data_IF_709354914187
#
_entry.id   IF_709354914187
#
_cell.length_a   1.000
_cell.length_b   1.000
_cell.length_c   1.000
_cell.angle_alpha   90.00
_cell.angle_beta   90.00
_cell.angle_gamma   90.00
#
_symmetry.space_group_name_H-M   'P 1'
#
loop_
_entity.id
_entity.type
_entity.pdbx_description
1 polymer ?
#
# COMPACT_ATOMS: atom_id res chain seq x y z
N UNK A 1 -53.19 -10.05 -16.13
CA UNK A 1 -51.63 -10.10 -15.51
C UNK A 1 -50.27 -9.94 -16.11
N UNK A 2 -49.64 -8.87 -16.24
CA UNK A 2 -48.26 -8.69 -16.93
C UNK A 2 -46.98 -9.18 -16.36
N UNK A 3 -46.55 -10.08 -17.27
CA UNK A 3 -45.07 -11.17 -17.04
C UNK A 3 -43.83 -10.12 -16.50
N UNK A 4 -43.51 -9.88 -15.64
CA UNK A 4 -42.61 -9.27 -15.12
C UNK A 4 -41.02 -9.99 -16.14
N UNK A 5 -40.31 -9.46 -17.22
CA UNK A 5 -39.61 -10.05 -17.41
C UNK A 5 -38.59 -10.07 -16.66
N UNK A 6 -37.49 -11.05 -15.95
CA UNK A 6 -36.91 -10.73 -15.09
C UNK A 6 -34.97 -10.63 -15.53
N UNK A 7 -34.60 -9.41 -15.92
CA UNK A 7 -33.64 -9.27 -16.64
C UNK A 7 -32.28 -10.13 -16.12
N UNK A 8 -32.15 -11.42 -16.35
CA UNK A 8 -31.45 -11.90 -16.32
C UNK A 8 -29.86 -11.36 -16.67
N UNK A 9 -28.91 -10.89 -15.75
CA UNK A 9 -27.93 -10.20 -15.92
C UNK A 9 -26.98 -11.09 -16.98
N UNK A 10 -26.22 -10.55 -18.40
CA UNK A 10 -25.49 -11.57 -19.01
C UNK A 10 -23.92 -11.63 -18.09
N UNK A 11 -23.79 -12.53 -18.70
CA UNK A 11 -22.31 -13.26 -18.26
C UNK A 11 -21.67 -11.73 -18.16
N UNK A 12 -21.21 -11.51 -19.58
CA UNK A 12 -20.27 -10.28 -19.55
C UNK A 12 -20.20 -9.02 -18.72
N UNK A 13 -22.03 -8.48 -17.79
CA UNK A 13 -22.43 -7.97 -17.41
C UNK A 13 -22.01 -8.39 -16.10
N UNK A 14 -21.93 -9.16 -15.10
CA UNK A 14 -21.39 -10.26 -14.11
C UNK A 14 -19.94 -9.74 -13.81
N UNK A 15 -19.55 -10.21 -14.87
CA UNK A 15 -17.68 -9.85 -15.13
C UNK A 15 -17.38 -8.21 -15.05
N UNK A 16 -18.29 -7.65 -15.69
CA UNK A 16 -17.98 -5.87 -16.06
C UNK A 16 -17.89 -5.44 -14.01
N UNK A 17 -19.19 -5.94 -13.39
CA UNK A 17 -19.29 -5.49 -12.07
C UNK A 17 -18.43 -5.89 -11.52
N UNK A 18 -17.84 -7.26 -11.48
CA UNK A 18 -16.91 -8.31 -10.61
C UNK A 18 -15.54 -7.30 -10.51
N UNK A 19 -15.16 -6.93 -12.14
CA UNK A 19 -13.76 -6.10 -12.34
C UNK A 19 -13.74 -5.03 -11.71
N UNK A 20 -14.77 -4.28 -11.64
CA UNK A 20 -15.34 -2.76 -11.53
C UNK A 20 -15.34 -3.14 -9.73
N UNK A 21 -15.33 -4.06 -8.68
CA UNK A 21 -15.10 -4.01 -7.74
C UNK A 21 -13.69 -4.50 -6.99
N UNK A 22 -12.94 -5.28 -7.53
CA UNK A 22 -11.50 -5.25 -7.59
C UNK A 22 -10.45 -4.30 -7.79
N UNK A 23 -11.18 -3.51 -8.83
CA UNK A 23 -10.56 -2.13 -8.99
C UNK A 23 -10.52 -1.21 -7.84
N UNK A 24 -11.79 -1.21 -7.68
CA UNK A 24 -12.40 -0.34 -6.69
C UNK A 24 -11.71 -0.74 -5.07
N UNK A 25 -11.19 -2.46 -5.04
CA UNK A 25 -10.77 -2.66 -3.82
C UNK A 25 -9.50 -2.37 -3.64
N UNK A 26 -8.27 -2.51 -4.80
CA UNK A 26 -6.79 -2.41 -4.97
C UNK A 26 -6.38 -0.74 -4.98
N UNK A 27 -7.96 0.29 -5.41
CA UNK A 27 -7.38 1.61 -5.33
C UNK A 27 -7.80 1.76 -3.69
N UNK A 28 -9.30 1.68 -3.41
CA UNK A 28 -9.35 2.09 -1.62
C UNK A 28 -7.88 1.45 -0.50
N UNK A 29 -7.07 0.35 -1.08
CA UNK A 29 -6.27 -0.16 -0.17
C UNK A 29 -5.26 0.22 -0.34
N UNK A 30 -4.64 1.05 -1.42
CA UNK A 30 -3.59 1.64 -1.54
C UNK A 30 -3.70 2.93 -0.95
N UNK A 31 -4.75 3.84 -1.39
CA UNK A 31 -5.19 5.07 -0.56
C UNK A 31 -5.05 5.14 0.88
N UNK A 32 -5.58 4.05 1.46
CA UNK A 32 -6.18 3.62 2.76
C UNK A 32 -4.15 3.61 3.05
N UNK A 33 -3.66 2.62 2.37
CA UNK A 33 -1.99 2.48 2.93
C UNK A 33 -1.40 4.06 3.43
N UNK A 34 -1.71 4.65 1.76
CA UNK A 34 -0.81 5.95 1.64
C UNK A 34 -1.58 6.89 2.96
N UNK A 35 -2.37 6.90 3.36
CA UNK A 35 -3.11 7.88 4.61
C UNK A 35 -2.19 6.94 5.80
N UNK A 36 -2.23 6.01 6.03
CA UNK A 36 -1.42 5.55 7.31
C UNK A 36 -0.11 5.66 7.29
N UNK A 37 0.91 5.24 6.33
CA UNK A 37 2.15 5.10 6.20
C UNK A 37 2.98 6.75 5.45
N UNK A 38 1.83 7.79 5.40
CA UNK A 38 2.72 9.47 5.13
C UNK A 38 4.34 9.37 6.10
N UNK A 39 5.04 9.28 5.35
CA UNK A 39 7.21 9.25 5.90
C UNK A 39 7.26 10.75 6.77
N UNK A 40 7.84 10.08 7.79
CA UNK A 40 8.71 10.86 8.59
C UNK A 40 9.81 10.51 7.59
N UNK A 41 10.86 11.89 7.16
CA UNK A 41 12.02 11.79 6.49
C UNK A 41 13.05 11.11 7.06
N UNK A 42 14.02 10.10 6.50
CA UNK A 42 15.03 9.36 7.37
C UNK A 42 15.74 8.20 6.69
N UNK A 43 16.53 8.16 6.28
CA UNK A 43 17.66 7.24 5.49
C UNK A 43 17.15 5.31 5.54
N UNK A 44 16.89 4.15 4.17
CA UNK A 44 16.82 3.19 4.56
C UNK A 44 17.05 2.72 5.07
N UNK A 45 16.75 2.00 6.43
CA UNK A 45 17.21 0.52 7.03
C UNK A 45 16.65 -0.56 6.14
N UNK A 46 17.54 -2.24 5.74
CA UNK A 46 16.71 -2.17 5.59
C UNK A 46 16.34 -3.72 6.22
N UNK A 47 15.27 -4.24 6.64
CA UNK A 47 14.59 -5.57 7.06
C UNK A 47 15.45 -6.44 7.69
N UNK A 48 16.19 -6.99 6.48
CA UNK A 48 17.49 -8.40 6.95
C UNK A 48 18.45 -7.69 8.11
N UNK A 49 18.87 -6.26 8.11
CA UNK A 49 19.95 -5.77 8.66
C UNK A 49 19.44 -5.88 10.16
N UNK A 50 17.96 -5.54 10.19
CA UNK A 50 17.62 -5.31 11.74
C UNK A 50 17.10 -6.75 12.24
N UNK A 51 16.83 -7.80 11.68
CA UNK A 51 16.71 -8.84 11.54
C UNK A 51 18.05 -9.49 12.23
N UNK A 52 19.16 -9.33 11.84
CA UNK A 52 20.15 -10.20 12.17
C UNK A 52 20.54 -8.96 13.41
N UNK A 53 20.41 -7.79 13.44
CA UNK A 53 21.04 -7.14 14.74
C UNK A 53 20.10 -7.87 16.48
N UNK A 54 18.94 -7.84 15.98
CA UNK A 54 17.51 -8.42 17.16
C UNK A 54 18.20 -9.58 17.48
N UNK A 55 18.36 -10.65 16.41
CA UNK A 55 19.18 -12.04 16.89
C UNK A 55 20.41 -11.87 17.40
N UNK A 56 22.09 -10.44 17.03
CA UNK A 56 22.73 -10.68 17.68
C UNK A 56 22.53 -9.54 19.79
N UNK A 57 21.08 -9.32 19.62
CA UNK A 57 20.90 -8.45 20.92
C UNK A 57 20.41 -10.00 21.86
N UNK A 58 19.66 -10.92 21.32
CA UNK A 58 19.22 -11.93 22.07
C UNK A 58 20.00 -12.58 22.56
N UNK A 59 21.24 -12.79 22.07
CA UNK A 59 22.69 -13.70 22.12
C UNK A 59 22.84 -12.99 23.67
N UNK A 60 23.31 -11.53 23.43
CA UNK A 60 23.99 -10.24 24.55
C UNK A 60 23.34 -10.38 25.63
N UNK A 61 21.77 -10.61 25.37
CA UNK A 61 20.77 -10.87 26.69
C UNK A 61 21.20 -11.61 27.55
N UNK A 62 21.32 -12.91 27.24
CA UNK A 62 21.80 -14.37 28.19
C UNK A 62 22.49 -13.64 28.87
N UNK A 63 24.00 -12.64 28.51
CA UNK A 63 25.27 -13.09 29.43
C UNK A 63 25.55 -11.16 29.85
N UNK A 64 23.88 -10.41 29.81
CA UNK A 64 24.01 -9.23 30.77
C UNK A 64 23.97 -9.00 32.26
N UNK A 65 24.41 -8.66 32.64
CA UNK A 65 24.40 -7.86 33.99
C UNK A 65 23.11 -6.93 33.77
N UNK A 66 22.55 -6.97 35.23
CA UNK A 66 21.28 -5.57 34.89
C UNK A 66 21.03 -4.52 34.37
N UNK A 67 21.35 -3.86 33.97
CA UNK A 67 22.10 -2.49 33.79
C UNK A 67 22.13 -2.81 31.81
N UNK A 68 22.97 -3.43 31.98
CA UNK A 68 23.18 -4.13 30.65
C UNK A 68 22.04 -4.10 30.23
N UNK A 69 21.57 -5.17 30.96
CA UNK A 69 20.18 -5.83 30.15
C UNK A 69 19.46 -4.55 29.69
N UNK A 70 18.75 -3.56 30.54
CA UNK A 70 18.16 -2.71 30.59
C UNK A 70 18.19 -1.65 29.06
N UNK A 71 19.60 -1.37 28.39
CA UNK A 71 20.16 -0.99 27.50
C UNK A 71 19.82 -1.91 26.20
N UNK A 72 20.64 -3.05 26.67
CA UNK A 72 19.56 -3.75 25.57
C UNK A 72 18.28 -4.09 25.06
N UNK A 73 17.49 -4.04 26.00
CA UNK A 73 15.50 -4.11 25.83
C UNK A 73 15.69 -2.48 25.07
N UNK A 74 16.18 -1.80 25.35
CA UNK A 74 15.33 -0.37 24.86
C UNK A 74 16.17 -0.49 23.36
N UNK A 75 17.44 -0.92 22.85
CA UNK A 75 17.28 -1.01 21.57
C UNK A 75 17.02 -2.04 20.54
N UNK A 76 16.43 -3.12 21.37
CA UNK A 76 15.81 -4.29 20.64
C UNK A 76 14.10 -3.74 20.56
N UNK A 77 13.59 -2.82 21.07
CA UNK A 77 12.45 -1.88 21.17
C UNK A 77 12.65 -0.74 20.07
N UNK A 78 13.44 -0.30 19.54
CA UNK A 78 14.09 0.56 18.83
C UNK A 78 13.74 0.24 17.75
N UNK A 79 15.04 -0.88 17.50
CA UNK A 79 15.01 -1.86 16.70
C UNK A 79 13.47 -2.93 15.65
N UNK A 80 12.85 -2.88 16.76
CA UNK A 80 11.45 -3.51 16.11
C UNK A 80 10.45 -2.47 16.05
N UNK A 81 10.75 -1.55 16.78
CA UNK A 81 9.66 0.08 15.75
C UNK A 81 10.28 0.16 14.30
N UNK A 82 12.02 0.46 14.25
CA UNK A 82 11.97 -0.04 13.00
C UNK A 82 11.61 -0.85 12.14
N UNK A 83 11.76 -1.99 12.54
CA UNK A 83 10.97 -2.85 11.27
C UNK A 83 9.85 -2.88 10.79
N UNK A 84 9.09 -2.34 11.99
CA UNK A 84 7.48 -2.03 11.48
C UNK A 84 7.72 -1.16 10.30
N UNK A 85 8.20 0.01 10.94
CA UNK A 85 7.94 1.18 9.41
C UNK A 85 8.35 0.21 8.36
N UNK A 86 9.63 -0.24 8.67
CA UNK A 86 9.72 -1.02 7.06
C UNK A 86 9.10 -1.90 6.36
N UNK A 87 8.34 -2.62 7.19
CA UNK A 87 7.06 -3.49 7.03
C UNK A 87 6.06 -2.98 6.26
N UNK A 88 5.37 -1.74 6.81
CA UNK A 88 4.64 -1.30 6.17
C UNK A 88 5.30 -0.40 4.62
N UNK A 89 6.42 -0.23 4.67
CA UNK A 89 6.72 -0.06 3.42
C UNK A 89 6.46 -0.73 1.86
N UNK A 90 7.36 -1.84 2.99
CA UNK A 90 6.89 -2.96 1.81
C UNK A 90 5.41 -3.71 1.58
N UNK A 91 4.39 -3.69 2.79
CA UNK A 91 3.28 -3.30 2.47
C UNK A 91 2.64 -2.43 1.10
N UNK A 92 3.11 -0.92 1.41
CA UNK A 92 2.45 -0.22 0.71
C UNK A 92 2.87 -0.23 -0.41
N UNK A 93 4.20 -0.95 -1.14
CA UNK A 93 5.11 -1.10 -2.09
C UNK A 93 3.67 -2.54 -2.95
N UNK A 94 3.15 -3.23 -2.02
CA UNK A 94 2.55 -4.17 -2.64
C UNK A 94 0.84 -3.86 -3.31
N UNK A 95 0.49 -2.74 -2.30
CA UNK A 95 -0.70 -2.15 -2.51
C UNK A 95 -0.34 -1.25 -4.09
N UNK A 96 1.22 -0.80 -4.39
CA UNK A 96 1.42 0.64 -5.27
C UNK A 96 1.30 -0.53 -6.77
N UNK A 97 1.63 -2.04 -6.85
CA UNK A 97 1.94 -2.61 -7.46
C UNK A 97 0.58 -3.19 -7.97
N UNK A 98 -0.65 -3.63 -7.31
CA UNK A 98 -2.04 -3.77 -7.53
C UNK A 98 -2.81 -2.21 -8.05
N UNK A 99 -2.42 -0.86 -6.95
CA UNK A 99 -3.09 0.10 -7.73
C UNK A 99 -2.66 0.29 -8.84
N UNK A 100 -1.11 0.44 -9.50
CA UNK A 100 -0.47 0.70 -10.98
C UNK A 100 -1.53 -0.34 -11.51
N UNK A 101 -1.24 -1.58 -11.68
CA UNK A 101 -2.56 -2.06 -12.65
C UNK A 101 -3.63 -1.55 -12.93
N UNK A 102 -4.52 -1.19 -11.82
CA UNK A 102 -6.66 -0.88 -12.30
C UNK A 102 -6.44 0.46 -12.28
N UNK A 103 -5.71 1.34 -11.21
CA UNK A 103 -5.93 2.51 -11.60
C UNK A 103 -6.15 3.38 -12.99
N UNK A 104 -5.44 3.10 -13.96
CA UNK A 104 -5.82 3.90 -15.27
C UNK A 104 -7.57 3.68 -15.63
N UNK A 105 -7.80 2.72 -15.61
CA UNK A 105 -9.04 1.64 -16.00
C UNK A 105 -9.96 1.99 -15.43
N UNK A 106 -10.09 2.25 -13.61
CA UNK A 106 -10.66 3.09 -12.65
C UNK A 106 -10.84 4.47 -12.79
N UNK A 107 -9.81 4.87 -13.34
CA UNK A 107 -9.84 6.61 -13.23
C UNK A 107 -10.72 6.51 -14.61
N UNK A 108 -10.38 6.38 -15.62
CA UNK A 108 -11.01 6.26 -16.81
C UNK A 108 -13.01 6.43 -16.59
N UNK A 109 -13.26 5.49 -16.05
CA UNK A 109 -14.47 5.00 -15.92
C UNK A 109 -15.43 5.64 -14.60
N UNK A 110 -14.65 6.24 -14.00
CA UNK A 110 -15.26 7.33 -13.00
C UNK A 110 -15.13 8.94 -13.29
N UNK A 111 -14.22 9.08 -14.61
CA UNK A 111 -13.85 10.40 -14.72
C UNK A 111 -12.89 11.02 -13.72
N UNK A 112 -11.78 10.22 -12.99
CA UNK A 112 -10.92 11.00 -12.10
C UNK A 112 -9.67 11.65 -12.84
N UNK A 113 -9.30 12.76 -12.82
CA UNK A 113 -8.67 13.54 -13.35
C UNK A 113 -7.03 13.16 -12.73
N UNK A 114 -6.11 12.98 -13.43
CA UNK A 114 -4.72 12.95 -12.61
C UNK A 114 -4.30 14.44 -11.22
N UNK A 115 -4.45 15.13 -11.48
CA UNK A 115 -4.98 16.51 -10.18
C UNK A 115 -5.83 15.60 -8.89
N UNK A 116 -7.19 15.09 -9.21
CA UNK A 116 -7.68 14.38 -8.18
C UNK A 116 -6.73 13.43 -7.33
N UNK A 117 -6.00 12.59 -8.22
CA UNK A 117 -5.18 11.50 -7.73
C UNK A 117 -3.50 12.40 -6.80
N UNK A 118 -3.14 13.30 -7.23
CA UNK A 118 -2.19 14.24 -6.59
C UNK A 118 -2.78 14.50 -5.50
N UNK A 119 -3.94 15.17 -5.49
CA UNK A 119 -4.76 15.84 -3.81
C UNK A 119 -4.56 14.83 -2.81
N UNK A 120 -4.87 13.64 -3.36
CA UNK A 120 -5.20 12.60 -2.47
C UNK A 120 -3.60 11.94 -2.10
N UNK A 121 -2.42 12.55 -2.50
CA UNK A 121 -0.92 12.52 -2.14
C UNK A 121 -0.46 11.26 -3.31
N UNK A 122 -1.21 10.38 -4.07
CA UNK A 122 -0.35 9.88 -5.06
C UNK A 122 0.83 10.32 -6.28
N UNK A 123 2.09 9.32 -5.96
CA UNK A 123 3.17 9.94 -6.42
C UNK A 123 3.19 10.39 -7.87
N UNK A 124 3.93 11.56 -8.52
CA UNK A 124 3.64 11.54 -9.73
C UNK A 124 3.81 10.19 -10.45
N UNK A 125 5.23 9.68 -10.24
CA UNK A 125 6.19 8.72 -10.23
C UNK A 125 5.10 7.45 -10.51
N UNK A 126 4.08 7.09 -9.37
CA UNK A 126 3.18 5.99 -9.59
C UNK A 126 2.22 6.45 -10.79
N UNK A 127 1.33 7.77 -10.69
CA UNK A 127 0.46 7.75 -11.87
C UNK A 127 1.36 7.47 -13.02
N UNK A 128 2.73 8.25 -12.98
CA UNK A 128 3.43 7.62 -14.32
C UNK A 128 3.08 5.52 -14.76
N UNK A 129 3.50 5.00 -13.62
CA UNK A 129 3.79 3.74 -14.05
C UNK A 129 2.40 3.18 -14.29
N UNK A 130 1.26 3.75 -13.80
CA UNK A 130 -0.29 3.33 -14.07
C UNK A 130 -0.90 4.24 -15.57
N UNK A 131 0.04 4.40 -16.26
CA UNK A 131 -0.27 4.90 -17.55
C UNK A 131 -1.23 6.64 -17.04
N UNK A 132 -1.15 6.83 -15.92
CA UNK A 132 -2.09 8.40 -15.51
C UNK A 132 -1.79 9.48 -16.04
N UNK A 133 -1.42 9.86 -17.59
CA UNK A 133 -0.97 10.77 -17.38
C UNK A 133 -1.78 12.60 -17.09
N UNK A 134 -1.15 13.41 -17.33
CA UNK A 134 -1.61 14.89 -16.64
C UNK A 134 -2.32 15.60 -17.81
N UNK A 135 -2.85 15.04 -19.31
CA UNK A 135 -3.68 15.20 -20.24
C UNK A 135 -4.87 14.16 -20.21
N UNK A 136 -4.85 12.94 -19.41
CA UNK A 136 -6.01 12.10 -19.81
C UNK A 136 -7.37 12.54 -19.54
N UNK A 137 -7.92 13.08 -19.31
CA UNK A 137 -9.44 13.82 -19.19
C UNK A 137 -9.42 14.68 -20.82
N UNK A 138 -9.18 14.01 -21.66
CA UNK A 138 -9.95 14.37 -23.01
C UNK A 138 -10.27 12.96 -23.80
N UNK A 139 -11.63 12.84 -23.93
CA UNK A 139 -12.16 11.46 -24.88
C UNK A 139 -13.77 10.95 -24.11
#
# INVERSE_FOLDING_TARGET
>A
MAERKKRTMSDDHKKAIAAGRDQSRAVAAYLEALENNKPKRGRKRTPETIDRQLAALDEKLSRANAISRLSIIQDRIDLLAAKEVLQNDVDLSTYEDDFVDVAAQYGERKGISYAAWRELGVPASVLKRAGIGRAASSG
#
